data_IF_385386724646
#
_entry.id   IF_385386724646
#
_cell.length_a   1.000
_cell.length_b   1.000
_cell.length_c   1.000
_cell.angle_alpha   90.00
_cell.angle_beta   90.00
_cell.angle_gamma   90.00
#
_symmetry.space_group_name_H-M   'P 1'
#
loop_
_entity.id
_entity.type
_entity.pdbx_description
1 polymer ?
#
# COMPACT_ATOMS: atom_id res chain seq x y z
N UNK A 1 -11.73 -5.63 -13.53
CA UNK A 1 -11.45 -5.35 -12.67
C UNK A 1 -10.59 -5.94 -11.88
N UNK A 2 -11.33 -7.19 -11.63
CA UNK A 2 -10.37 -7.97 -10.62
C UNK A 2 -9.27 -8.85 -10.32
N UNK A 3 -8.45 -8.71 -11.96
CA UNK A 3 -7.35 -8.82 -12.25
C UNK A 3 -6.51 -7.95 -12.01
N UNK A 4 -6.56 -6.47 -11.65
CA UNK A 4 -6.24 -5.47 -11.68
C UNK A 4 -4.65 -5.27 -10.45
N UNK A 5 -5.40 -5.76 -8.84
CA UNK A 5 -4.56 -5.71 -7.97
C UNK A 5 -3.41 -6.67 -8.29
N UNK A 6 -3.76 -7.74 -8.62
CA UNK A 6 -2.64 -8.59 -9.23
C UNK A 6 -1.53 -8.33 -10.02
N UNK A 7 -1.71 -7.51 -11.09
CA UNK A 7 -1.11 -7.33 -12.22
C UNK A 7 -0.39 -5.79 -11.85
N UNK A 8 -0.94 -4.89 -10.68
CA UNK A 8 -0.33 -4.18 -9.87
C UNK A 8 0.75 -4.44 -9.12
N UNK A 9 0.57 -5.66 -8.40
CA UNK A 9 1.30 -6.11 -7.27
C UNK A 9 2.39 -6.94 -7.87
N UNK A 10 1.90 -7.25 -9.12
CA UNK A 10 3.38 -8.11 -9.70
C UNK A 10 4.39 -7.21 -10.16
N UNK A 11 3.99 -6.02 -11.16
CA UNK A 11 4.60 -5.04 -11.71
C UNK A 11 5.37 -4.22 -10.90
N UNK A 12 4.63 -4.18 -9.94
CA UNK A 12 5.45 -3.08 -8.49
C UNK A 12 6.75 -4.21 -8.01
N UNK A 13 6.27 -5.44 -7.74
CA UNK A 13 7.48 -6.34 -7.32
C UNK A 13 8.33 -6.29 -8.50
N UNK A 14 7.96 -6.17 -9.63
CA UNK A 14 8.97 -6.46 -10.73
C UNK A 14 10.03 -5.08 -10.69
N UNK A 15 9.16 -4.17 -10.82
CA UNK A 15 10.40 -2.63 -10.65
C UNK A 15 11.28 -2.47 -9.45
N UNK A 16 10.13 -2.84 -7.79
CA UNK A 16 11.24 -3.04 -6.84
C UNK A 16 12.13 -4.24 -7.31
N UNK A 17 12.67 -5.13 -7.72
CA UNK A 17 13.62 -6.10 -7.77
C UNK A 17 14.54 -5.41 -8.90
N UNK A 18 14.39 -4.53 -10.22
CA UNK A 18 15.07 -4.16 -11.10
C UNK A 18 15.60 -2.95 -10.30
N UNK A 19 14.95 -2.07 -9.86
CA UNK A 19 15.60 -0.91 -9.10
C UNK A 19 16.75 -1.22 -7.84
N UNK A 20 16.30 -2.05 -6.91
CA UNK A 20 17.75 -2.38 -6.47
C UNK A 20 18.68 -3.13 -6.77
N UNK A 21 18.78 -3.77 -7.77
CA UNK A 21 19.71 -4.76 -9.21
C UNK A 21 20.13 -3.24 -9.68
N UNK A 22 19.90 -2.43 -10.03
CA UNK A 22 20.65 -0.88 -10.63
C UNK A 22 20.73 -0.05 -9.32
N UNK A 23 20.83 -0.10 -8.15
CA UNK A 23 21.32 0.25 -6.67
C UNK A 23 22.68 -0.77 -6.71
N UNK A 24 22.91 -2.00 -6.56
CA UNK A 24 23.93 -2.77 -6.33
C UNK A 24 23.71 -3.02 -5.43
N UNK A 25 22.19 -3.10 -4.52
CA UNK A 25 22.25 -3.73 -3.78
C UNK A 25 21.57 -5.49 -4.42
N UNK A 26 21.54 -5.95 -3.12
CA UNK A 26 20.65 -7.67 -3.09
C UNK A 26 19.34 -7.19 -3.01
N UNK A 27 18.67 -7.44 -4.65
CA UNK A 27 17.13 -7.10 -4.75
C UNK A 27 16.23 -8.13 -3.87
N UNK A 28 16.34 -9.16 -3.49
CA UNK A 28 15.91 -10.40 -2.91
C UNK A 28 15.42 -9.70 -1.47
N UNK A 29 17.07 -9.12 -0.74
CA UNK A 29 16.89 -9.06 0.84
C UNK A 29 16.04 -7.29 0.65
N UNK A 30 16.13 -6.60 -0.73
CA UNK A 30 15.01 -5.39 -0.28
C UNK A 30 14.17 -5.73 -0.60
N UNK A 31 13.39 -6.54 -1.49
CA UNK A 31 12.09 -6.92 -1.25
C UNK A 31 11.85 -7.97 0.11
N UNK A 32 12.11 -8.03 0.75
CA UNK A 32 12.05 -8.75 2.25
C UNK A 32 12.32 -7.86 3.31
N UNK A 33 13.06 -7.09 3.36
CA UNK A 33 12.98 -5.90 4.43
C UNK A 33 11.65 -5.17 4.16
N UNK A 34 11.05 -4.64 2.91
CA UNK A 34 9.81 -4.20 2.63
C UNK A 34 8.62 -4.88 3.11
N UNK A 35 8.55 -6.28 2.35
CA UNK A 35 7.44 -6.89 2.73
C UNK A 35 7.23 -7.83 3.64
N UNK A 36 8.10 -8.30 4.38
CA UNK A 36 8.59 -9.13 5.55
C UNK A 36 8.73 -8.65 7.27
N UNK A 37 10.08 -7.42 6.76
CA UNK A 37 10.12 -6.83 8.31
C UNK A 37 8.73 -6.08 8.96
N UNK A 38 8.00 -5.59 8.23
CA UNK A 38 7.68 -4.92 8.30
C UNK A 38 5.83 -5.55 9.30
N UNK A 39 5.87 -6.59 9.51
CA UNK A 39 4.96 -7.80 9.78
C UNK A 39 5.69 -8.75 10.85
N UNK A 40 6.94 -8.77 11.16
CA UNK A 40 7.50 -9.78 12.23
C UNK A 40 8.12 -9.06 13.26
N UNK A 41 7.81 -7.54 13.06
CA UNK A 41 8.36 -6.56 14.66
C UNK A 41 7.30 -6.27 15.10
N UNK A 42 6.78 -6.02 16.26
CA UNK A 42 5.43 -5.51 17.04
C UNK A 42 6.15 -4.02 16.81
N UNK A 43 6.87 -4.15 17.09
CA UNK A 43 7.27 -1.76 16.59
C UNK A 43 7.18 -1.51 14.85
N UNK A 44 7.59 -2.33 13.96
CA UNK A 44 7.24 -2.16 12.80
C UNK A 44 5.49 -1.77 12.52
N UNK A 45 4.82 -3.60 13.05
CA UNK A 45 3.77 -3.59 12.76
C UNK A 45 2.82 -1.84 13.73
N UNK A 46 3.68 -1.55 14.30
CA UNK A 46 2.89 0.14 15.25
C UNK A 46 2.90 0.93 14.25
N UNK A 47 4.30 0.90 13.69
CA UNK A 47 4.29 2.06 12.32
C UNK A 47 3.54 2.21 11.29
N UNK A 48 3.07 0.79 10.72
CA UNK A 48 2.31 0.34 9.98
C UNK A 48 0.73 0.62 10.11
N UNK A 49 0.16 0.43 11.43
CA UNK A 49 -1.07 0.57 11.28
C UNK A 49 -0.71 2.23 11.84
N UNK A 50 0.11 2.76 12.40
CA UNK A 50 -0.30 4.07 12.72
C UNK A 50 -0.82 5.03 11.42
N UNK A 51 0.56 4.69 10.41
CA UNK A 51 -0.09 5.27 8.98
C UNK A 51 -1.22 4.84 8.41
N UNK A 52 -1.40 3.73 8.56
CA UNK A 52 -2.83 2.82 7.37
C UNK A 52 -4.22 3.48 8.41
N UNK A 53 -3.67 3.89 9.73
CA UNK A 53 -5.23 4.22 10.18
C UNK A 53 -5.80 5.25 9.42
N UNK A 54 -5.11 6.68 9.37
CA UNK A 54 -5.53 7.49 8.65
C UNK A 54 -6.34 7.54 7.25
N UNK A 55 -5.74 6.82 6.77
CA UNK A 55 -6.05 6.51 5.01
C UNK A 55 -7.13 5.36 5.28
N UNK A 56 -7.49 4.62 6.18
CA UNK A 56 -8.77 3.64 6.12
C UNK A 56 -10.17 4.42 7.16
N UNK A 57 -9.72 5.55 7.40
CA UNK A 57 -10.86 6.34 8.23
C UNK A 57 -11.18 7.48 6.99
N UNK A 58 -10.17 7.72 6.49
CA UNK A 58 -10.35 8.70 4.72
C UNK A 58 -11.66 7.32 4.16
N UNK A 59 -11.34 5.68 4.19
CA UNK A 59 -11.70 5.29 3.00
C UNK A 59 -13.11 4.95 3.39
N UNK A 60 -13.16 4.83 5.00
CA UNK A 60 -14.30 4.46 5.53
C UNK A 60 -15.46 5.32 5.33
N UNK A 61 -15.07 6.95 5.22
CA UNK A 61 -15.85 8.01 5.40
C UNK A 61 -16.11 8.77 3.91
N UNK A 62 -14.96 8.20 3.19
CA UNK A 62 -15.96 8.20 1.18
C UNK A 62 -16.87 6.59 1.29
N UNK A 63 -16.59 5.74 1.57
CA UNK A 63 -17.84 4.63 1.22
C UNK A 63 -19.34 4.94 2.20
N UNK A 64 -19.49 5.63 3.03
CA UNK A 64 -20.63 5.99 3.67
C UNK A 64 -21.10 7.23 2.43
N UNK A 65 -20.25 8.16 2.43
CA UNK A 65 -20.71 9.24 1.04
C UNK A 65 -21.36 8.62 -0.09
N UNK A 66 -20.89 7.39 -0.72
CA UNK A 66 -20.93 6.99 -1.76
C UNK A 66 -22.15 5.76 -1.46
N UNK A 67 -22.70 5.36 -0.54
CA UNK A 67 -23.24 4.28 -0.39
C UNK A 67 -24.42 5.48 0.34
N UNK A 68 -24.59 7.06 0.69
CA UNK A 68 -25.77 7.63 0.89
C UNK A 68 -25.77 8.19 -0.55
N UNK A 69 -25.47 8.10 -1.89
CA UNK A 69 -25.57 8.61 -3.21
C UNK A 69 -24.93 10.16 -2.94
N UNK A 70 -24.21 10.45 -2.11
CA UNK A 70 -23.93 12.16 -2.01
C UNK A 70 -22.38 12.36 -2.72
N UNK A 71 -22.74 12.82 -4.08
CA UNK A 71 -21.51 12.80 -4.92
C UNK A 71 -20.63 13.97 -4.45
N UNK A 72 -21.44 15.25 -4.35
CA UNK A 72 -20.55 16.44 -4.06
C UNK A 72 -20.22 16.72 -2.70
N UNK A 73 -19.36 15.95 -1.98
CA UNK A 73 -18.24 15.97 -0.48
C UNK A 73 -17.18 17.06 -0.71
N UNK A 74 -17.18 17.76 -1.82
CA UNK A 74 -16.36 18.77 -1.80
C UNK A 74 -14.70 17.96 -1.75
N UNK A 75 -14.35 16.60 -1.19
CA UNK A 75 -13.22 15.86 -1.95
C UNK A 75 -13.05 16.13 -3.03
N UNK A 76 -11.95 16.65 -3.38
CA UNK A 76 -10.98 16.96 -4.61
C UNK A 76 -10.30 15.77 -4.28
N UNK A 77 -10.31 14.60 -5.53
CA UNK A 77 -9.74 13.45 -6.18
C UNK A 77 -8.46 14.09 -6.33
#
# INVERSE_FOLDING_TARGET
>A
AYASPLIALALTMVFGLLLFALLGKDPVAGLRVFLVEPLVSKRAIGEVLLKTVPLVLCALGLSVCYRANVWNIGAEG
#
